data_IF_994931391964
#
_entry.id   IF_994931391964
#
_cell.length_a   1.000
_cell.length_b   1.000
_cell.length_c   1.000
_cell.angle_alpha   90.00
_cell.angle_beta   90.00
_cell.angle_gamma   90.00
#
_symmetry.space_group_name_H-M   'P 1'
#
loop_
_entity.id
_entity.type
_entity.pdbx_description
1 polymer ?
#
# COMPACT_ATOMS: atom_id res chain seq x y z
N UNK A 1 12.06 -32.10 45.31
CA UNK A 1 12.48 -31.40 44.10
C UNK A 1 11.08 -30.84 44.01
N UNK A 2 11.39 -29.89 43.83
CA UNK A 2 10.08 -28.65 43.62
C UNK A 2 9.51 -28.86 42.27
N UNK A 3 10.78 -28.82 41.26
CA UNK A 3 9.81 -29.28 39.91
C UNK A 3 10.52 -30.52 39.21
N UNK A 4 9.77 -31.37 38.79
CA UNK A 4 10.03 -32.51 38.05
C UNK A 4 9.05 -32.36 36.98
N UNK A 5 9.04 -33.11 35.74
CA UNK A 5 8.54 -33.28 34.60
C UNK A 5 7.42 -33.37 34.15
N UNK A 6 6.27 -33.43 35.40
CA UNK A 6 4.45 -32.58 35.18
C UNK A 6 4.59 -32.13 36.46
N UNK A 7 5.45 -31.25 36.58
CA UNK A 7 5.52 -29.71 38.06
C UNK A 7 4.92 -28.49 37.18
N UNK A 8 3.14 -28.10 38.12
CA UNK A 8 3.08 -26.63 37.85
C UNK A 8 4.82 -25.63 37.45
N UNK A 9 4.69 -24.59 36.69
CA UNK A 9 5.97 -24.06 36.07
C UNK A 9 5.57 -23.24 37.19
N UNK A 10 5.36 -22.64 37.79
CA UNK A 10 5.63 -21.83 39.48
C UNK A 10 5.12 -22.13 40.47
N UNK A 11 5.67 -22.24 41.55
CA UNK A 11 4.64 -23.10 43.11
C UNK A 11 4.56 -21.57 43.80
N UNK A 12 3.22 -21.24 44.81
CA UNK A 12 3.13 -20.52 45.75
C UNK A 12 3.86 -20.97 46.95
N UNK A 13 5.24 -20.46 47.71
CA UNK A 13 5.64 -21.42 48.63
C UNK A 13 4.62 -20.78 50.38
N UNK A 14 3.74 -19.69 50.34
CA UNK A 14 3.41 -19.33 51.67
C UNK A 14 2.40 -20.25 51.95
N UNK A 15 1.62 -21.50 51.41
CA UNK A 15 0.43 -22.04 51.73
C UNK A 15 1.35 -23.08 52.33
N UNK A 16 2.79 -23.70 51.74
CA UNK A 16 3.55 -24.57 52.26
C UNK A 16 4.25 -24.56 53.82
N UNK A 17 4.50 -23.23 54.19
CA UNK A 17 5.07 -22.77 55.11
C UNK A 17 4.13 -22.74 56.74
N UNK A 18 4.77 -22.91 57.62
CA UNK A 18 4.09 -22.81 58.73
C UNK A 18 3.23 -21.69 59.24
N UNK A 19 2.15 -21.44 59.99
CA UNK A 19 1.50 -20.59 60.05
C UNK A 19 2.17 -19.34 60.72
N UNK A 20 2.75 -19.68 61.11
CA UNK A 20 4.01 -18.44 61.68
C UNK A 20 5.05 -17.42 61.12
N UNK A 21 5.37 -17.74 59.79
CA UNK A 21 5.95 -17.77 59.07
C UNK A 21 4.75 -16.32 57.82
N UNK A 22 5.45 -15.19 57.61
CA UNK A 22 4.91 -14.32 56.79
C UNK A 22 5.84 -14.24 55.59
N UNK A 23 5.25 -13.74 54.59
CA UNK A 23 5.74 -13.75 53.12
C UNK A 23 7.51 -12.68 53.12
N UNK A 24 7.92 -11.97 54.20
CA UNK A 24 9.17 -11.83 54.30
C UNK A 24 9.89 -12.73 54.74
N UNK A 25 9.61 -14.02 55.08
CA UNK A 25 10.35 -15.44 55.30
C UNK A 25 10.57 -16.02 54.54
N UNK A 26 9.80 -16.23 53.40
CA UNK A 26 9.44 -16.94 52.33
C UNK A 26 11.72 -16.58 51.71
N UNK A 27 11.53 -15.54 50.92
CA UNK A 27 13.16 -15.58 50.47
C UNK A 27 13.64 -15.60 51.43
N UNK A 28 13.72 -15.63 52.81
CA UNK A 28 14.98 -15.87 53.46
C UNK A 28 15.30 -17.50 53.78
N UNK A 29 13.73 -18.15 53.79
CA UNK A 29 14.14 -19.48 53.86
C UNK A 29 14.53 -20.25 52.79
N UNK A 30 13.92 -19.40 51.80
CA UNK A 30 14.60 -20.37 50.07
C UNK A 30 16.09 -20.06 49.76
N UNK A 31 16.34 -19.08 50.41
CA UNK A 31 18.33 -18.53 50.35
C UNK A 31 19.18 -19.31 51.39
N UNK A 32 18.04 -20.28 52.27
CA UNK A 32 18.74 -21.31 53.12
C UNK A 32 18.87 -22.65 52.96
N UNK A 33 18.26 -22.66 51.36
CA UNK A 33 17.92 -24.58 51.42
C UNK A 33 19.39 -24.63 50.44
N UNK A 34 19.82 -25.66 50.67
CA UNK A 34 21.22 -26.05 50.32
C UNK A 34 21.25 -26.01 48.93
N UNK A 35 20.20 -26.69 48.19
CA UNK A 35 20.33 -26.88 47.09
C UNK A 35 19.49 -25.85 45.81
N UNK A 36 18.88 -24.42 46.84
CA UNK A 36 18.80 -23.32 46.12
C UNK A 36 19.97 -22.10 45.50
N UNK A 37 20.85 -22.50 47.06
CA UNK A 37 22.31 -21.23 46.63
C UNK A 37 22.59 -21.38 45.14
N UNK A 38 22.42 -23.08 44.54
CA UNK A 38 23.84 -23.04 43.34
C UNK A 38 22.58 -23.04 42.34
N UNK A 39 21.77 -22.77 42.13
CA UNK A 39 20.55 -23.04 41.20
C UNK A 39 20.29 -21.34 41.11
N UNK A 40 20.73 -21.36 39.71
CA UNK A 40 20.65 -19.83 38.90
C UNK A 40 19.13 -19.95 37.82
N UNK A 41 18.44 -21.03 37.89
CA UNK A 41 17.39 -21.13 36.87
C UNK A 41 15.91 -21.05 37.61
N UNK A 42 16.21 -20.69 39.25
CA UNK A 42 14.83 -20.01 40.17
C UNK A 42 14.97 -19.31 40.28
N UNK A 43 13.85 -18.58 40.15
CA UNK A 43 13.53 -17.21 40.80
C UNK A 43 12.30 -16.86 41.54
N UNK A 44 12.04 -16.01 42.67
CA UNK A 44 11.55 -15.34 43.88
C UNK A 44 10.93 -14.13 43.40
N UNK A 45 9.21 -14.76 42.92
CA UNK A 45 7.99 -13.12 42.43
C UNK A 45 7.37 -12.68 43.47
N UNK A 46 6.27 -12.32 42.92
CA UNK A 46 5.22 -11.47 43.92
C UNK A 46 5.55 -11.92 45.56
N UNK A 47 6.88 -11.87 45.88
CA UNK A 47 7.25 -11.60 47.33
C UNK A 47 7.76 -13.76 47.80
N UNK A 48 6.15 -13.67 47.07
CA UNK A 48 6.34 -15.69 48.05
C UNK A 48 6.17 -16.67 46.43
N UNK A 49 6.31 -16.17 45.63
CA UNK A 49 5.63 -17.46 44.49
C UNK A 49 7.53 -18.13 44.01
N UNK A 50 7.80 -19.06 43.79
CA UNK A 50 8.77 -19.74 43.23
C UNK A 50 8.77 -19.84 41.60
N UNK A 51 8.77 -19.21 40.92
CA UNK A 51 9.28 -19.77 39.28
C UNK A 51 10.44 -20.04 38.78
N UNK A 52 10.99 -20.73 37.86
CA UNK A 52 11.94 -21.46 37.16
C UNK A 52 12.31 -20.44 35.55
N UNK A 53 13.08 -19.79 35.31
CA UNK A 53 13.85 -19.39 34.17
C UNK A 53 12.97 -19.86 33.16
N UNK A 54 12.97 -21.11 32.84
CA UNK A 54 12.17 -21.94 31.79
C UNK A 54 11.04 -21.20 31.28
N UNK A 55 10.18 -21.19 33.12
CA UNK A 55 8.50 -20.30 32.56
C UNK A 55 8.87 -19.03 32.24
N UNK A 56 10.30 -18.43 32.85
CA UNK A 56 9.59 -16.95 31.87
C UNK A 56 10.29 -16.71 30.57
N UNK A 57 11.07 -17.46 30.44
CA UNK A 57 11.54 -17.94 28.66
C UNK A 57 10.26 -17.87 27.62
N UNK A 58 9.51 -18.93 29.00
CA UNK A 58 8.20 -19.51 27.54
C UNK A 58 7.45 -18.43 27.48
N UNK A 59 7.30 -17.31 28.57
CA UNK A 59 6.42 -16.42 28.72
C UNK A 59 7.08 -15.09 27.55
N UNK A 60 8.10 -15.61 27.52
CA UNK A 60 8.40 -14.25 26.64
C UNK A 60 8.73 -14.84 25.23
N UNK A 61 8.88 -15.88 24.73
CA UNK A 61 8.54 -16.59 23.56
C UNK A 61 7.55 -15.93 22.99
N UNK A 62 6.02 -16.54 24.06
CA UNK A 62 4.94 -16.14 23.56
C UNK A 62 4.82 -14.94 23.14
N UNK A 63 5.37 -14.11 23.99
CA UNK A 63 5.39 -12.55 23.94
C UNK A 63 6.00 -12.19 22.74
N UNK A 64 7.35 -12.52 22.37
CA UNK A 64 8.38 -12.55 21.18
C UNK A 64 7.35 -12.61 19.89
N UNK A 65 6.79 -13.79 19.52
CA UNK A 65 5.66 -14.43 18.76
C UNK A 65 5.28 -13.09 17.80
N UNK A 66 4.80 -12.40 19.04
CA UNK A 66 3.56 -11.14 18.65
C UNK A 66 5.02 -9.98 17.70
N UNK A 67 6.20 -10.04 17.78
CA UNK A 67 6.99 -8.93 17.26
C UNK A 67 6.73 -8.52 15.50
N UNK A 68 6.57 -9.50 14.89
CA UNK A 68 7.03 -9.62 13.74
C UNK A 68 5.07 -9.23 12.89
N UNK A 69 3.92 -9.31 14.02
CA UNK A 69 2.53 -8.64 13.86
C UNK A 69 2.81 -7.41 13.97
N UNK A 70 3.37 -6.95 15.24
CA UNK A 70 3.36 -5.44 15.61
C UNK A 70 4.38 -5.08 14.58
N UNK A 71 5.03 -5.41 14.05
CA UNK A 71 5.98 -5.07 13.13
C UNK A 71 5.55 -5.05 11.54
N UNK A 72 4.39 -5.58 11.41
CA UNK A 72 4.22 -5.27 9.76
C UNK A 72 2.87 -4.46 10.00
N UNK A 73 2.23 -4.22 11.44
CA UNK A 73 1.26 -2.81 11.67
C UNK A 73 1.97 -1.41 11.53
N UNK A 74 3.63 -1.38 11.59
CA UNK A 74 4.06 -0.33 11.74
C UNK A 74 3.81 0.70 10.67
N UNK A 75 3.73 2.08 10.85
CA UNK A 75 3.72 3.26 9.65
C UNK A 75 5.58 3.38 9.78
N UNK A 76 6.42 3.01 9.31
CA UNK A 76 7.73 3.08 9.05
C UNK A 76 8.06 3.79 8.71
N UNK A 77 7.36 5.23 8.31
CA UNK A 77 7.72 6.55 7.92
C UNK A 77 7.57 7.06 9.07
N UNK A 78 6.27 7.25 10.00
CA UNK A 78 6.36 7.44 11.30
C UNK A 78 7.68 7.49 12.26
N UNK A 79 7.82 5.63 12.11
CA UNK A 79 8.85 5.41 12.65
C UNK A 79 10.08 5.93 13.00
N UNK A 80 10.36 6.46 11.50
CA UNK A 80 11.76 6.73 10.90
C UNK A 80 12.04 8.32 11.47
N UNK A 81 11.06 9.03 11.53
CA UNK A 81 10.82 10.36 11.99
C UNK A 81 10.89 10.07 13.12
N UNK A 82 10.50 9.46 14.00
CA UNK A 82 10.47 9.20 15.74
C UNK A 82 11.61 8.91 16.31
N UNK A 83 12.17 7.80 15.19
CA UNK A 83 14.09 7.69 15.45
C UNK A 83 14.97 9.01 15.41
N UNK A 84 14.77 9.34 14.17
CA UNK A 84 15.30 10.68 14.09
C UNK A 84 14.75 11.84 15.20
N UNK A 85 14.05 11.89 15.46
CA UNK A 85 13.61 12.81 16.55
C UNK A 85 14.36 12.57 18.08
N UNK A 86 14.16 10.89 18.35
CA UNK A 86 14.98 10.77 19.27
C UNK A 86 16.40 10.65 19.40
N UNK A 87 17.14 10.71 18.11
CA UNK A 87 18.39 11.04 18.21
C UNK A 87 19.04 12.55 18.53
N UNK A 88 18.23 13.50 17.82
CA UNK A 88 18.60 14.70 18.17
C UNK A 88 18.21 15.55 19.65
N UNK A 89 17.17 14.47 20.39
CA UNK A 89 17.16 15.14 21.68
C UNK A 89 18.52 14.89 22.83
N UNK A 90 19.32 14.02 22.47
CA UNK A 90 20.59 14.20 23.59
C UNK A 90 21.79 14.53 23.32
N UNK A 91 21.34 16.08 22.80
CA UNK A 91 22.54 17.16 22.90
C UNK A 91 21.98 18.29 23.43
N UNK A 92 21.09 19.12 24.21
CA UNK A 92 20.70 20.03 25.27
C UNK A 92 20.14 19.86 26.61
N UNK A 93 21.59 19.22 27.20
CA UNK A 93 21.42 19.09 28.55
C UNK A 93 22.38 20.12 29.50
N UNK A 94 22.28 21.69 29.01
CA UNK A 94 23.18 22.72 29.58
C UNK A 94 22.44 23.83 29.78
N UNK A 95 21.58 24.35 30.67
CA UNK A 95 21.54 25.58 31.02
C UNK A 95 20.18 26.87 30.43
N UNK A 96 19.53 26.65 30.80
CA UNK A 96 18.60 28.04 31.54
C UNK A 96 18.52 28.24 32.92
N UNK A 97 19.07 29.27 33.70
CA UNK A 97 18.77 29.66 34.30
C UNK A 97 18.60 30.86 34.48
N UNK A 98 16.94 31.39 34.38
CA UNK A 98 16.43 32.26 34.65
C UNK A 98 17.37 33.59 35.25
N UNK A 99 17.62 34.66 34.79
CA UNK A 99 18.08 35.70 35.53
C UNK A 99 17.42 37.04 34.63
N UNK A 100 16.52 37.64 34.53
CA UNK A 100 15.79 38.65 34.68
C UNK A 100 16.78 39.90 34.67
N UNK A 101 17.03 40.39 33.94
CA UNK A 101 17.70 41.91 34.18
C UNK A 101 17.49 43.10 32.46
N UNK A 102 16.89 44.17 33.05
CA UNK A 102 16.41 44.75 31.41
C UNK A 102 17.96 46.33 31.74
N UNK A 103 17.57 46.69 30.46
CA UNK A 103 17.95 47.90 29.90
C UNK A 103 19.33 48.22 29.44
N UNK A 104 18.73 48.80 28.25
CA UNK A 104 19.39 50.18 27.11
C UNK A 104 20.60 49.96 26.33
N UNK A 105 20.46 50.40 25.21
CA UNK A 105 21.53 50.77 24.27
C UNK A 105 21.12 50.91 22.69
N UNK A 106 20.18 51.38 21.82
CA UNK A 106 20.36 52.33 21.18
C UNK A 106 21.15 52.26 20.19
N UNK A 107 20.71 52.21 18.67
CA UNK A 107 20.84 52.89 17.56
C UNK A 107 21.11 52.05 15.97
N UNK A 108 20.38 52.23 15.46
CA UNK A 108 19.92 53.25 13.87
C UNK A 108 19.60 52.78 12.80
N UNK A 109 18.01 53.37 12.60
CA UNK A 109 17.64 54.26 11.89
C UNK A 109 17.88 53.25 9.91
N UNK A 110 16.89 52.70 8.94
CA UNK A 110 15.92 53.77 8.50
C UNK A 110 15.58 52.26 7.75
N UNK A 111 13.94 53.00 7.94
CA UNK A 111 12.97 53.26 6.98
C UNK A 111 12.58 53.00 5.91
N UNK A 112 11.35 52.62 5.54
CA UNK A 112 10.19 53.01 4.81
C UNK A 112 8.77 52.60 4.71
N UNK A 113 7.52 53.30 5.21
CA UNK A 113 6.41 53.06 5.58
C UNK A 113 5.71 53.70 3.96
N UNK A 114 4.64 52.88 3.52
CA UNK A 114 3.07 53.64 3.24
C UNK A 114 2.44 51.79 3.00
N UNK A 115 1.40 51.64 3.44
CA UNK A 115 0.24 52.19 3.85
C UNK A 115 -0.98 52.24 3.13
N UNK A 116 -2.30 50.82 2.98
CA UNK A 116 -3.51 50.77 3.12
C UNK A 116 -3.56 49.38 2.97
N UNK A 117 -4.45 48.94 3.41
CA UNK A 117 -5.90 48.89 4.50
C UNK A 117 -6.72 47.54 4.15
N UNK A 118 -7.17 48.01 5.03
CA UNK A 118 -8.74 46.83 5.15
C UNK A 118 -8.69 45.55 5.69
N UNK A 119 -9.19 45.17 6.68
CA UNK A 119 -9.47 43.83 7.64
C UNK A 119 -9.90 42.73 6.40
N UNK A 120 -9.63 41.43 7.03
CA UNK A 120 -11.27 40.71 7.46
C UNK A 120 -10.15 39.73 7.82
N UNK A 121 -10.15 38.73 9.05
CA UNK A 121 -10.12 37.86 10.32
C UNK A 121 -10.41 36.75 9.85
N UNK A 122 -8.68 36.19 9.38
CA UNK A 122 -8.94 34.80 9.36
C UNK A 122 -8.06 34.44 10.28
N UNK A 123 -8.64 33.57 11.37
CA UNK A 123 -7.84 32.76 12.34
C UNK A 123 -7.45 31.55 11.60
N UNK A 124 -5.73 31.92 11.17
CA UNK A 124 -5.21 30.75 10.16
C UNK A 124 -4.72 30.30 11.91
N UNK A 125 -5.34 28.65 12.54
CA UNK A 125 -5.12 27.73 13.04
C UNK A 125 -4.29 27.31 12.75
N UNK A 126 -2.67 27.55 12.85
CA UNK A 126 -1.75 26.92 12.58
C UNK A 126 -1.60 25.70 13.57
N UNK A 127 -1.58 24.58 12.55
CA UNK A 127 -1.74 23.33 13.53
C UNK A 127 -0.42 23.20 14.33
N UNK A 128 -0.56 22.98 15.23
CA UNK A 128 0.42 22.60 16.15
C UNK A 128 0.73 20.86 15.12
N UNK A 129 2.16 21.01 14.83
CA UNK A 129 2.70 19.64 14.83
C UNK A 129 2.41 19.04 15.92
N UNK A 130 1.93 18.18 16.24
CA UNK A 130 1.98 17.02 17.34
C UNK A 130 3.72 16.74 17.04
N UNK A 131 4.36 16.65 18.18
CA UNK A 131 5.64 16.17 18.19
C UNK A 131 5.02 14.53 17.81
N UNK A 132 5.88 13.69 17.18
CA UNK A 132 6.03 12.04 16.49
C UNK A 132 5.73 11.41 17.89
N UNK A 133 4.93 11.21 18.13
CA UNK A 133 4.93 10.38 19.68
C UNK A 133 5.73 8.93 19.46
N UNK A 134 6.59 9.07 20.20
CA UNK A 134 7.61 7.95 20.42
C UNK A 134 6.85 6.67 20.94
N UNK A 135 5.55 6.76 20.98
CA UNK A 135 4.59 5.40 21.10
C UNK A 135 5.09 4.36 20.22
N UNK A 136 5.42 5.09 18.66
CA UNK A 136 5.25 3.79 17.49
C UNK A 136 6.56 3.00 17.72
N UNK A 137 7.69 3.28 18.43
CA UNK A 137 8.49 2.83 18.94
C UNK A 137 8.55 1.73 20.48
N UNK A 138 6.99 2.06 20.93
CA UNK A 138 6.73 1.47 22.01
C UNK A 138 5.85 -0.09 21.65
N UNK A 139 6.53 -1.27 22.08
CA UNK A 139 6.01 -2.66 21.71
C UNK A 139 4.70 -2.98 22.23
N UNK A 140 4.67 -2.56 23.72
CA UNK A 140 3.05 -2.61 24.24
C UNK A 140 3.97 -1.74 25.83
N UNK A 141 2.52 -1.80 26.23
CA UNK A 141 2.48 -1.07 27.86
C UNK A 141 2.39 -2.46 28.70
N UNK A 142 3.10 -2.06 29.83
CA UNK A 142 2.91 -3.31 30.87
C UNK A 142 1.56 -3.70 31.35
N UNK A 143 0.59 -2.91 31.37
CA UNK A 143 -0.55 -4.19 31.80
C UNK A 143 -0.97 -4.51 30.76
N UNK A 144 -0.74 -4.41 29.33
CA UNK A 144 -0.98 -4.88 28.27
C UNK A 144 -0.29 -6.55 28.14
N UNK A 145 1.09 -6.62 28.49
CA UNK A 145 1.79 -7.43 28.61
C UNK A 145 1.55 -8.30 30.20
N UNK A 146 1.09 -7.57 31.07
CA UNK A 146 0.63 -8.84 32.55
C UNK A 146 -0.50 -9.61 31.78
N UNK A 147 -1.33 -8.46 31.17
CA UNK A 147 -3.01 -9.42 30.91
C UNK A 147 -2.65 -10.25 29.79
N UNK A 148 -1.41 -10.29 28.85
CA UNK A 148 -1.55 -11.11 27.77
C UNK A 148 -0.61 -12.32 28.19
N UNK A 149 0.00 -12.29 29.42
CA UNK A 149 0.66 -13.32 29.98
C UNK A 149 -0.35 -14.18 30.55
N UNK A 150 -1.55 -13.49 31.33
CA UNK A 150 -2.63 -14.43 32.10
C UNK A 150 -3.58 -14.70 31.63
N UNK A 151 -3.61 -14.58 29.99
CA UNK A 151 -4.36 -15.17 28.82
C UNK A 151 -3.36 -16.21 28.50
N UNK A 152 -2.41 -16.31 28.38
CA UNK A 152 -1.28 -17.07 27.73
C UNK A 152 -1.12 -18.41 28.62
N UNK A 153 -1.30 -18.02 30.02
CA UNK A 153 -1.31 -18.89 31.21
C UNK A 153 -2.00 -18.73 32.18
N UNK A 154 -3.27 -19.46 32.25
CA UNK A 154 -4.33 -18.89 32.85
C UNK A 154 -4.22 -19.30 34.57
N UNK A 155 -3.24 -20.31 35.02
CA UNK A 155 -3.03 -20.24 36.28
C UNK A 155 -2.19 -19.32 37.29
N UNK A 156 -1.87 -18.31 36.13
CA UNK A 156 -1.18 -17.16 36.88
C UNK A 156 -2.30 -16.26 37.19
N UNK A 157 -3.66 -16.43 36.94
CA UNK A 157 -4.51 -15.41 37.21
C UNK A 157 -4.92 -15.78 39.24
N UNK A 158 -4.41 -16.95 39.53
CA UNK A 158 -5.01 -17.59 40.89
C UNK A 158 -3.49 -16.52 41.51
N UNK A 159 -2.86 -15.93 41.37
CA UNK A 159 -1.46 -15.47 41.80
C UNK A 159 -1.64 -14.34 41.49
N UNK A 160 -2.26 -13.43 42.72
CA UNK A 160 -1.58 -12.00 42.17
C UNK A 160 -0.62 -11.30 42.22
N UNK A 161 -0.19 -10.39 41.11
CA UNK A 161 1.13 -9.85 41.18
C UNK A 161 2.03 -10.75 40.47
N UNK A 162 1.65 -11.98 40.19
CA UNK A 162 2.79 -12.72 39.52
C UNK A 162 3.03 -12.43 38.27
N UNK A 163 1.97 -12.13 37.30
CA UNK A 163 1.89 -11.85 35.73
C UNK A 163 2.29 -10.24 35.47
N UNK A 164 2.37 -9.48 36.84
CA UNK A 164 3.00 -8.08 36.63
C UNK A 164 4.48 -7.62 36.95
N UNK A 165 5.03 -8.53 37.47
CA UNK A 165 6.04 -8.98 38.02
C UNK A 165 6.97 -9.82 36.78
N UNK A 166 6.71 -11.05 36.35
CA UNK A 166 7.07 -11.57 35.36
C UNK A 166 6.91 -10.24 33.49
N UNK A 167 6.22 -9.44 33.78
CA UNK A 167 6.23 -8.24 32.74
C UNK A 167 7.02 -7.34 32.98
N UNK A 168 6.94 -6.59 34.36
CA UNK A 168 8.15 -5.68 34.75
C UNK A 168 9.09 -6.76 34.29
N UNK A 169 9.82 -7.61 34.53
CA UNK A 169 11.06 -8.14 33.95
C UNK A 169 11.39 -8.55 32.31
N UNK A 170 10.40 -8.45 31.98
CA UNK A 170 10.28 -9.35 30.33
C UNK A 170 10.12 -7.84 29.31
N UNK A 171 9.89 -6.18 30.13
CA UNK A 171 9.02 -5.71 29.16
C UNK A 171 10.20 -4.63 28.46
N UNK A 172 11.48 -4.01 29.83
CA UNK A 172 12.35 -3.62 28.67
C UNK A 172 13.10 -4.51 27.77
N UNK A 173 13.65 -5.09 28.11
CA UNK A 173 14.52 -6.44 26.92
C UNK A 173 13.84 -6.55 25.72
N UNK A 174 12.62 -7.00 25.51
CA UNK A 174 11.19 -7.13 24.77
C UNK A 174 11.03 -6.06 23.61
N UNK A 175 10.79 -4.55 24.74
CA UNK A 175 10.96 -3.42 23.93
C UNK A 175 11.88 -3.15 23.33
N UNK A 176 13.21 -2.90 23.73
CA UNK A 176 14.56 -2.86 23.22
C UNK A 176 14.97 -3.80 22.41
N UNK A 177 14.85 -4.91 21.96
CA UNK A 177 14.66 -5.93 21.16
C UNK A 177 13.66 -5.33 19.67
N UNK A 178 12.19 -5.21 20.13
CA UNK A 178 11.50 -4.54 19.17
C UNK A 178 11.78 -3.44 18.26
N UNK A 179 12.29 -2.30 18.94
CA UNK A 179 13.27 -0.88 18.77
C UNK A 179 14.43 -1.39 17.47
N UNK A 180 14.96 -2.49 17.60
CA UNK A 180 16.25 -2.55 16.98
C UNK A 180 15.48 -3.38 16.04
N UNK A 181 14.30 -4.48 16.04
CA UNK A 181 13.90 -4.74 14.86
C UNK A 181 13.33 -3.61 13.79
N UNK A 182 12.64 -2.55 14.17
CA UNK A 182 12.07 -1.29 13.48
C UNK A 182 13.63 -0.74 13.21
N UNK A 183 14.23 -0.37 13.87
CA UNK A 183 15.68 0.39 13.11
C UNK A 183 16.29 -0.28 11.99
N UNK A 184 16.42 -1.83 12.17
CA UNK A 184 17.09 -2.43 10.95
C UNK A 184 15.96 -2.79 9.86
N UNK A 185 15.11 -2.11 9.74
CA UNK A 185 14.06 -2.68 8.88
C UNK A 185 13.81 -1.20 8.18
N UNK A 186 14.04 0.24 8.90
CA UNK A 186 14.20 1.57 8.32
C UNK A 186 15.71 1.35 7.51
N UNK A 187 16.31 1.18 7.86
CA UNK A 187 17.94 0.76 7.57
C UNK A 187 17.91 0.01 6.40
N UNK A 188 17.13 -1.28 5.98
CA UNK A 188 16.95 -2.04 5.09
C UNK A 188 16.48 -1.38 3.95
N UNK A 189 15.40 -0.29 4.31
CA UNK A 189 15.11 0.43 3.05
C UNK A 189 15.05 1.80 2.72
N UNK A 190 16.32 2.35 3.38
CA UNK A 190 17.03 3.55 3.18
C UNK A 190 17.40 3.83 2.14
N UNK A 191 17.34 4.74 1.02
CA UNK A 191 18.09 5.09 -0.20
C UNK A 191 16.76 6.51 -0.37
N UNK A 192 17.62 7.75 0.65
CA UNK A 192 16.61 8.76 0.36
C UNK A 192 16.53 9.83 -0.49
N UNK A 193 17.64 9.63 -1.46
CA UNK A 193 17.54 10.55 -2.87
C UNK A 193 16.47 10.08 -3.98
N UNK A 194 17.11 8.52 -3.99
CA UNK A 194 15.79 7.64 -4.95
C UNK A 194 14.83 7.51 -5.15
N UNK A 195 14.56 7.55 -3.88
CA UNK A 195 13.06 7.38 -3.31
C UNK A 195 12.05 8.63 -3.60
N UNK A 196 12.55 9.87 -3.68
CA UNK A 196 11.71 10.87 -4.34
C UNK A 196 11.81 10.68 -5.52
N UNK A 197 12.75 10.64 -6.55
CA UNK A 197 12.71 9.98 -7.77
C UNK A 197 11.52 9.53 -8.29
N UNK A 198 11.57 8.19 -7.58
CA UNK A 198 10.42 7.32 -7.80
C UNK A 198 9.52 7.88 -7.67
N UNK A 199 9.26 8.05 -5.93
CA UNK A 199 7.88 8.59 -5.95
C UNK A 199 7.45 9.70 -7.07
N UNK A 200 7.62 10.34 -7.60
CA UNK A 200 7.53 11.35 -8.33
C UNK A 200 7.54 10.72 -10.15
N UNK A 201 8.31 9.88 -10.05
CA UNK A 201 8.19 8.92 -11.40
C UNK A 201 6.38 7.67 -11.39
N UNK A 202 6.14 7.73 -9.99
CA UNK A 202 5.25 6.72 -9.88
C UNK A 202 3.78 7.23 -9.92
N UNK A 203 3.80 8.44 -9.11
CA UNK A 203 2.56 9.53 -8.98
C UNK A 203 2.45 10.27 -10.75
N UNK A 204 3.54 9.87 -11.49
CA UNK A 204 3.25 11.08 -12.87
C UNK A 204 2.47 9.54 -13.57
N UNK A 205 3.03 8.10 -13.36
CA UNK A 205 3.14 6.88 -14.46
C UNK A 205 1.39 6.88 -13.90
N UNK A 206 1.12 6.75 -12.91
CA UNK A 206 -0.33 6.88 -11.86
C UNK A 206 -1.48 7.76 -12.84
N UNK A 207 -0.87 9.11 -12.45
CA UNK A 207 -1.99 9.81 -13.12
C UNK A 207 -1.83 9.84 -14.30
N UNK A 208 -1.17 9.68 -15.78
CA UNK A 208 -1.60 9.32 -17.08
C UNK A 208 -2.08 7.90 -16.97
N UNK A 209 -1.85 6.83 -16.86
CA UNK A 209 -2.54 5.74 -16.90
C UNK A 209 -4.40 6.16 -16.27
N UNK A 210 -4.63 6.83 -15.42
CA UNK A 210 -5.58 6.79 -14.95
C UNK A 210 -6.28 7.98 -15.45
N UNK A 211 -5.69 9.27 -16.39
CA UNK A 211 -6.36 10.03 -17.37
C UNK A 211 -6.75 9.28 -18.23
N UNK A 212 -5.84 8.41 -18.93
CA UNK A 212 -6.15 7.25 -20.02
C UNK A 212 -7.64 6.76 -19.20
N UNK A 213 -7.72 6.05 -18.27
CA UNK A 213 -8.55 5.29 -18.21
C UNK A 213 -9.95 6.13 -17.93
N UNK A 214 -9.93 7.34 -17.43
CA UNK A 214 -11.24 8.48 -17.65
C UNK A 214 -11.50 8.68 -18.76
N UNK A 215 -10.28 8.74 -20.08
CA UNK A 215 -10.93 8.91 -21.12
C UNK A 215 -11.37 7.39 -21.83
N UNK A 216 -11.09 6.44 -21.94
CA UNK A 216 -12.08 5.16 -22.28
C UNK A 216 -13.37 5.23 -21.40
N UNK A 217 -13.50 5.30 -20.46
CA UNK A 217 -14.28 5.34 -19.66
C UNK A 217 -15.55 6.05 -19.95
N UNK A 218 -15.25 7.30 -20.30
CA UNK A 218 -16.20 8.20 -21.17
C UNK A 218 -16.53 7.50 -22.10
N UNK A 219 -15.45 7.25 -23.24
CA UNK A 219 -15.96 6.74 -24.63
C UNK A 219 -17.51 5.33 -24.33
N UNK A 220 -16.76 4.31 -23.46
CA UNK A 220 -17.89 3.42 -22.99
C UNK A 220 -19.17 3.98 -22.50
N UNK A 221 -19.17 5.00 -21.72
CA UNK A 221 -20.40 5.77 -21.10
C UNK A 221 -21.29 6.21 -22.49
N UNK A 222 -20.39 7.22 -23.26
CA UNK A 222 -21.22 7.51 -24.75
C UNK A 222 -22.04 6.62 -25.40
N UNK A 223 -21.21 5.26 -25.14
CA UNK A 223 -21.71 4.41 -26.37
C UNK A 223 -22.36 3.34 -25.64
N UNK A 224 -22.94 3.67 -23.93
CA UNK A 224 -24.36 3.35 -23.31
C UNK A 224 -25.34 3.85 -23.81
N UNK A 225 -25.73 4.87 -24.94
CA UNK A 225 -26.83 5.34 -25.34
C UNK A 225 -26.90 4.70 -26.28
N UNK A 226 -26.02 4.07 -27.38
CA UNK A 226 -26.16 3.26 -28.47
C UNK A 226 -26.65 2.00 -27.88
N UNK A 227 -25.65 1.37 -27.35
CA UNK A 227 -25.25 -0.31 -27.22
C UNK A 227 -24.79 -0.49 -25.95
N UNK A 228 -25.73 -0.73 -25.01
CA UNK A 228 -25.13 -0.77 -22.91
C UNK A 228 -24.76 -2.51 -23.11
N UNK A 229 -24.68 -3.36 -24.32
CA UNK A 229 -23.83 -4.14 -24.14
C UNK A 229 -22.52 -4.15 -24.07
N UNK A 230 -22.68 -3.29 -25.58
CA UNK A 230 -20.84 -2.70 -25.85
C UNK A 230 -20.44 -2.27 -24.51
N UNK A 231 -21.11 -0.92 -24.14
CA UNK A 231 -20.58 -0.08 -23.24
C UNK A 231 -19.80 -1.00 -22.11
N UNK A 232 -20.73 -2.37 -21.53
CA UNK A 232 -20.49 -3.40 -20.39
C UNK A 232 -19.40 -4.10 -20.93
N UNK A 233 -19.01 -4.35 -21.82
CA UNK A 233 -18.20 -5.06 -22.45
C UNK A 233 -16.76 -4.16 -22.61
N UNK A 234 -16.65 -3.41 -23.17
CA UNK A 234 -15.48 -2.05 -22.66
C UNK A 234 -15.43 -2.14 -21.26
N UNK A 235 -15.76 -1.54 -20.36
CA UNK A 235 -16.02 -1.31 -19.04
C UNK A 235 -15.21 -2.43 -18.57
N UNK A 236 -15.43 -3.76 -18.85
CA UNK A 236 -15.48 -5.34 -18.53
C UNK A 236 -13.99 -5.24 -18.75
N UNK A 237 -13.38 -4.94 -19.92
CA UNK A 237 -12.14 -5.21 -20.90
C UNK A 237 -11.64 -4.31 -19.89
N UNK A 238 -11.70 -2.92 -19.97
CA UNK A 238 -10.84 -1.94 -18.97
C UNK A 238 -10.41 -2.41 -17.54
N UNK A 239 -11.45 -2.97 -16.79
CA UNK A 239 -10.77 -3.84 -15.53
C UNK A 239 -10.13 -4.84 -15.54
N UNK A 240 -10.05 -5.27 -16.51
CA UNK A 240 -8.86 -6.53 -16.57
C UNK A 240 -7.85 -6.44 -17.74
N UNK A 241 -7.98 -5.25 -18.31
CA UNK A 241 -6.44 -4.64 -18.83
C UNK A 241 -6.00 -3.98 -18.02
N UNK A 242 -5.89 -2.54 -17.67
CA UNK A 242 -5.44 -1.29 -17.35
C UNK A 242 -5.55 -0.87 -16.30
N UNK A 243 -6.73 -1.79 -15.44
CA UNK A 243 -7.09 -1.62 -13.83
C UNK A 243 -6.04 -2.41 -12.95
N UNK A 244 -5.51 -3.48 -13.30
CA UNK A 244 -4.81 -4.29 -12.49
C UNK A 244 -2.76 -3.83 -12.59
N UNK A 245 -2.57 -3.11 -13.62
CA UNK A 245 -1.26 -2.21 -13.47
C UNK A 245 -0.96 -0.65 -12.68
N UNK A 246 -2.69 -0.37 -13.02
CA UNK A 246 -2.82 0.92 -12.20
C UNK A 246 -2.81 0.67 -10.82
N UNK A 247 -3.42 -0.46 -10.08
CA UNK A 247 -3.25 -0.96 -8.70
C UNK A 247 -1.62 -1.35 -8.74
N UNK A 248 -1.13 -2.13 -9.55
CA UNK A 248 0.33 -2.52 -9.25
C UNK A 248 1.20 -1.02 -9.08
N UNK A 249 1.43 0.11 -9.51
CA UNK A 249 1.64 1.52 -9.81
C UNK A 249 1.28 1.68 -7.84
N UNK A 250 0.23 1.62 -7.37
CA UNK A 250 -0.59 1.96 -6.28
C UNK A 250 0.31 1.30 -5.52
N UNK A 251 0.34 0.01 -5.50
CA UNK A 251 1.22 -1.36 -4.77
C UNK A 251 3.00 -0.52 -4.22
N UNK A 252 3.10 -0.27 -5.74
CA UNK A 252 4.52 0.61 -5.61
C UNK A 252 4.70 1.67 -4.23
N UNK A 253 4.03 2.39 -4.84
CA UNK A 253 3.66 3.43 -4.06
C UNK A 253 3.51 3.36 -2.47
N UNK A 254 2.70 2.37 -1.69
CA UNK A 254 2.55 1.71 -0.59
C UNK A 254 4.13 1.00 -0.34
N UNK A 255 4.71 0.18 -1.08
CA UNK A 255 5.55 -0.07 -0.55
C UNK A 255 6.63 0.85 -0.77
N UNK A 256 6.85 2.02 -0.99
CA UNK A 256 8.18 3.27 -1.14
C UNK A 256 7.51 3.64 0.30
N UNK A 257 6.19 4.02 0.94
CA UNK A 257 5.82 4.37 2.32
C UNK A 257 6.71 3.61 3.06
N UNK A 258 6.17 2.45 3.19
CA UNK A 258 6.47 1.24 4.04
C UNK A 258 8.32 0.46 3.45
N UNK A 259 8.89 1.61 3.32
CA UNK A 259 10.18 0.99 3.25
C UNK A 259 10.40 -0.38 2.47
N UNK A 260 9.57 -0.70 1.57
CA UNK A 260 9.74 -2.13 1.26
C UNK A 260 10.36 -1.75 -0.68
N UNK A 261 11.84 -2.93 -0.49
CA UNK A 261 12.16 -2.83 -1.76
C UNK A 261 11.85 -3.06 -3.02
N UNK A 262 11.59 -2.48 -3.68
CA UNK A 262 11.03 -3.02 -5.19
C UNK A 262 12.03 -2.71 -6.80
N UNK A 263 11.98 -2.59 -7.35
CA UNK A 263 12.40 -2.42 -8.93
C UNK A 263 11.48 -1.29 -9.45
N UNK A 264 11.88 -0.47 -9.12
CA UNK A 264 10.81 1.01 -9.83
C UNK A 264 10.27 0.47 -11.23
N UNK A 265 11.48 0.37 -12.40
CA UNK A 265 10.97 0.39 -13.57
C UNK A 265 10.09 -0.94 -14.27
N UNK A 266 10.60 -2.48 -13.10
CA UNK A 266 10.13 -3.29 -13.59
C UNK A 266 8.51 -3.53 -13.56
N UNK A 267 7.80 -4.01 -14.07
CA UNK A 267 6.26 -4.58 -13.54
C UNK A 267 6.42 -5.44 -12.38
N UNK A 268 5.83 -5.22 -11.23
CA UNK A 268 5.13 -6.94 -10.25
C UNK A 268 4.64 -7.73 -10.81
N UNK A 269 5.54 -8.71 -10.61
CA UNK A 269 4.92 -10.26 -10.88
C UNK A 269 3.56 -9.90 -9.63
N UNK A 270 2.94 -11.72 -9.78
CA UNK A 270 1.96 -11.46 -8.91
C UNK A 270 2.33 -12.07 -7.36
N UNK A 271 3.43 -12.42 -7.03
CA UNK A 271 4.29 -13.41 -6.04
C UNK A 271 5.14 -11.73 -5.32
N UNK A 272 6.08 -10.61 -6.29
CA UNK A 272 6.23 -9.54 -5.89
C UNK A 272 4.93 -8.96 -5.16
N UNK A 273 3.92 -8.65 -5.89
CA UNK A 273 2.76 -8.00 -5.17
C UNK A 273 2.12 -9.10 -3.84
N UNK A 274 1.98 -10.00 -3.79
CA UNK A 274 1.51 -10.85 -2.72
C UNK A 274 2.73 -10.26 -1.36
N UNK A 275 4.09 -10.60 -1.42
CA UNK A 275 4.78 -10.40 -0.73
C UNK A 275 5.19 -8.61 0.10
N UNK A 276 4.60 -7.82 -0.44
CA UNK A 276 4.52 -6.14 -0.77
C UNK A 276 3.48 -6.37 0.46
N UNK A 277 2.19 -6.57 -0.20
CA UNK A 277 0.97 -6.71 0.85
C UNK A 277 1.32 -7.77 1.98
N UNK A 278 2.01 -9.04 2.06
CA UNK A 278 1.75 -9.79 3.71
C UNK A 278 2.79 -8.45 4.39
N UNK A 279 4.25 -8.02 3.59
CA UNK A 279 4.93 -7.08 4.78
C UNK A 279 4.27 -5.99 4.91
N UNK A 280 2.73 -5.28 4.33
CA UNK A 280 2.45 -4.19 4.38
C UNK A 280 1.17 -4.68 6.08
N UNK A 281 0.62 -3.21 6.33
CA UNK A 281 -0.41 -3.24 7.77
C UNK A 281 -1.35 -4.07 7.04
N UNK A 282 -2.34 -4.91 8.07
CA UNK A 282 -3.36 -5.76 7.58
C UNK A 282 -4.07 -4.85 7.25
N UNK A 283 -4.75 -3.92 7.63
CA UNK A 283 -5.99 -3.09 6.79
C UNK A 283 -5.63 -2.85 4.58
N UNK A 284 -4.45 -2.05 5.21
CA UNK A 284 -3.62 -1.97 3.77
C UNK A 284 -3.26 -3.56 2.73
N UNK A 285 -3.26 -4.29 3.39
CA UNK A 285 -3.40 -5.78 2.65
C UNK A 285 -5.13 -6.11 2.28
N UNK A 286 -5.79 -5.95 3.15
CA UNK A 286 -7.25 -6.05 2.90
C UNK A 286 -7.68 -5.36 1.47
N UNK A 287 -7.59 -3.68 1.68
CA UNK A 287 -8.32 -3.07 0.77
C UNK A 287 -7.31 -3.01 -0.40
N UNK A 288 -5.99 -3.34 -0.56
CA UNK A 288 -5.74 -3.20 -1.94
C UNK A 288 -5.86 -4.96 -2.01
N UNK A 289 -6.24 -5.94 -1.63
CA UNK A 289 -6.43 -6.94 -2.05
C UNK A 289 -8.22 -6.77 -2.79
N UNK A 290 -9.10 -6.62 -2.14
CA UNK A 290 -10.61 -5.81 -2.92
C UNK A 290 -10.30 -5.10 -3.88
N UNK A 291 -8.95 -4.26 -3.98
CA UNK A 291 -9.06 -4.05 -5.25
C UNK A 291 -8.12 -4.43 -6.84
N UNK A 292 -7.83 -5.38 -6.22
CA UNK A 292 -7.28 -6.64 -6.85
C UNK A 292 -8.76 -7.34 -7.11
N UNK A 293 -9.37 -7.56 -6.96
CA UNK A 293 -10.74 -8.30 -6.61
C UNK A 293 -11.50 -7.74 -7.89
N UNK A 294 -11.94 -6.77 -7.46
CA UNK A 294 -12.70 -5.41 -8.59
C UNK A 294 -12.10 -5.49 -9.79
N UNK A 295 -11.05 -5.70 -9.85
CA UNK A 295 -10.34 -5.66 -11.89
C UNK A 295 -10.78 -6.94 -12.18
N UNK A 296 -11.07 -7.87 -11.37
CA UNK A 296 -12.65 -9.19 -11.93
C UNK A 296 -13.58 -8.93 -12.19
N UNK A 297 -13.96 -8.01 -11.61
CA UNK A 297 -15.54 -7.72 -11.36
C UNK A 297 -16.31 -7.01 -12.88
N UNK A 298 -17.22 -6.44 -13.04
CA UNK A 298 -18.34 -5.76 -13.65
C UNK A 298 -18.36 -4.27 -14.02
N UNK A 299 -18.08 -3.92 -12.15
CA UNK A 299 -18.30 -2.13 -12.09
C UNK A 299 -17.35 -1.40 -11.92
N UNK A 300 -16.94 -0.41 -13.06
CA UNK A 300 -15.78 0.01 -13.36
C UNK A 300 -15.68 1.42 -12.40
N UNK A 301 -16.96 1.78 -12.49
CA UNK A 301 -17.12 2.92 -11.57
C UNK A 301 -17.81 2.77 -10.23
N UNK A 302 -17.50 1.31 -9.60
CA UNK A 302 -17.10 1.22 -8.23
C UNK A 302 -15.77 1.23 -8.02
N UNK A 303 -14.64 0.32 -9.28
CA UNK A 303 -13.43 0.59 -8.56
C UNK A 303 -12.93 1.79 -9.09
N UNK A 304 -13.12 2.58 -10.12
CA UNK A 304 -12.93 3.98 -9.54
C UNK A 304 -12.50 4.64 -8.30
N UNK A 305 -14.05 4.70 -7.65
CA UNK A 305 -14.41 5.45 -6.39
C UNK A 305 -13.74 4.61 -5.38
N UNK A 306 -13.33 2.96 -5.17
CA UNK A 306 -12.73 3.07 -4.25
C UNK A 306 -11.11 3.28 -4.37
N UNK A 307 -10.74 3.16 -6.04
CA UNK A 307 -9.46 3.49 -6.22
C UNK A 307 -8.44 4.80 -5.98
N UNK A 308 -9.60 5.76 -6.27
CA UNK A 308 -9.41 7.20 -5.75
C UNK A 308 -9.74 7.24 -4.74
N UNK A 309 -10.45 6.82 -3.54
CA UNK A 309 -10.43 7.11 -2.10
C UNK A 309 -9.20 6.33 -1.55
N UNK A 310 -8.44 4.69 -2.20
CA UNK A 310 -6.62 4.72 -1.83
C UNK A 310 -6.05 5.32 -2.02
N UNK A 311 -6.25 5.83 -3.20
CA UNK A 311 -4.68 6.90 -3.88
C UNK A 311 -4.87 8.17 -2.97
N UNK A 312 -6.37 8.95 -2.22
CA UNK A 312 -6.39 10.16 -1.87
C UNK A 312 -5.84 9.73 -0.22
N UNK A 313 -7.03 8.99 0.00
CA UNK A 313 -7.02 9.27 1.97
C UNK A 313 -5.51 8.33 2.28
N UNK A 314 -5.40 7.64 1.55
CA UNK A 314 -3.78 6.22 2.24
C UNK A 314 -2.67 6.55 1.34
N UNK A 315 -2.42 7.09 0.45
CA UNK A 315 -1.51 7.07 -0.65
C UNK A 315 -1.04 8.84 -0.70
N UNK A 316 -2.15 9.73 -0.05
CA UNK A 316 -2.45 11.38 -0.26
C UNK A 316 -1.37 11.67 -1.68
N UNK A 317 -2.42 10.84 -2.68
CA UNK A 317 -1.55 10.95 -4.47
C UNK A 317 -2.53 12.54 -4.24
N UNK A 318 -2.25 13.64 -5.51
CA UNK A 318 -3.12 14.41 -5.53
C UNK A 318 -3.73 14.44 -7.16
N UNK A 319 -5.75 13.83 -7.12
CA UNK A 319 -5.77 13.45 -8.42
C UNK A 319 -6.47 14.27 -8.99
N UNK A 320 -5.83 15.03 -9.99
CA UNK A 320 -6.58 16.36 -10.80
C UNK A 320 -7.88 15.31 -11.37
N UNK A 321 -8.64 17.27 -11.61
CA UNK A 321 -9.37 16.54 -12.37
C UNK A 321 -9.70 16.50 -14.15
N UNK A 322 -9.90 15.20 -14.53
CA UNK A 322 -10.15 14.85 -15.83
C UNK A 322 -11.18 16.06 -16.64
N UNK A 323 -10.21 17.26 -16.78
CA UNK A 323 -10.99 18.60 -17.56
C UNK A 323 -11.00 18.33 -18.89
N UNK A 324 -11.65 19.28 -19.76
CA UNK A 324 -11.53 19.21 -21.16
C UNK A 324 -10.02 19.66 -21.74
N UNK A 325 -9.03 19.96 -21.26
CA UNK A 325 -7.92 20.37 -21.64
C UNK A 325 -6.67 18.81 -21.30
N UNK A 326 -7.18 18.54 -19.94
CA UNK A 326 -6.52 16.62 -20.18
C UNK A 326 -6.65 16.17 -21.33
N UNK A 327 -8.52 15.80 -21.31
CA UNK A 327 -9.45 14.87 -21.99
C UNK A 327 -8.47 15.30 -23.69
N UNK A 328 -8.46 16.57 -24.31
CA UNK A 328 -8.26 16.91 -25.77
C UNK A 328 -6.21 16.04 -25.89
N UNK A 329 -5.76 16.57 -24.31
CA UNK A 329 -4.35 16.23 -24.54
C UNK A 329 -3.72 14.58 -24.67
N UNK A 330 -4.92 13.97 -23.80
CA UNK A 330 -4.94 12.50 -23.71
C UNK A 330 -5.59 11.89 -25.29
N UNK A 331 -6.82 12.57 -26.13
CA UNK A 331 -6.59 12.32 -27.30
C UNK A 331 -5.91 12.44 -28.02
N UNK A 332 -5.20 13.87 -28.11
CA UNK A 332 -4.34 13.66 -28.87
C UNK A 332 -2.89 12.84 -28.92
N UNK A 333 -2.68 12.39 -27.57
CA UNK A 333 -1.42 11.55 -27.31
C UNK A 333 -1.84 10.26 -27.93
N UNK A 334 -2.84 9.68 -27.66
CA UNK A 334 -3.57 8.44 -28.11
C UNK A 334 -3.88 8.29 -29.49
N UNK A 335 -4.43 9.60 -30.05
CA UNK A 335 -4.18 9.28 -32.01
C UNK A 335 -3.35 9.16 -32.36
N UNK A 336 -2.03 9.69 -31.65
CA UNK A 336 -0.57 10.16 -32.65
C UNK A 336 0.20 8.30 -32.31
N UNK A 337 0.03 8.16 -31.40
CA UNK A 337 0.49 6.52 -30.35
C UNK A 337 -0.47 5.49 -31.50
N UNK A 338 -1.57 5.41 -32.05
CA UNK A 338 -2.27 4.59 -32.92
C UNK A 338 -1.47 4.92 -34.05
N UNK A 339 -1.72 5.76 -33.95
CA UNK A 339 -0.94 6.45 -35.95
C UNK A 339 0.59 5.78 -36.20
N UNK A 340 1.10 5.58 -35.10
CA UNK A 340 2.56 5.11 -35.11
C UNK A 340 2.33 3.97 -35.24
N UNK A 341 1.72 3.25 -34.47
CA UNK A 341 1.00 1.82 -33.85
C UNK A 341 0.62 1.16 -35.43
N UNK A 342 -0.14 1.69 -36.00
CA UNK A 342 -0.47 1.00 -37.29
C UNK A 342 0.47 1.53 -38.45
N UNK A 343 0.78 2.90 -38.82
CA UNK A 343 2.24 2.79 -39.71
C UNK A 343 3.11 1.52 -39.42
N UNK A 344 3.46 1.55 -38.13
CA UNK A 344 4.59 0.43 -37.77
C UNK A 344 4.19 -1.29 -37.88
N UNK A 345 2.65 -1.88 -38.14
CA UNK A 345 2.30 -2.57 -38.30
C UNK A 345 3.25 -3.48 -39.88
N UNK A 346 3.72 -4.80 -39.50
CA UNK A 346 4.38 -5.73 -41.00
C UNK A 346 3.27 -5.97 -41.74
N UNK A 347 3.26 -6.02 -43.04
CA UNK A 347 2.23 -6.32 -43.98
C UNK A 347 1.86 -8.23 -43.54
N UNK A 348 2.55 -8.79 -42.55
CA UNK A 348 2.26 -10.17 -42.16
C UNK A 348 1.39 -9.88 -40.51
N UNK A 349 0.88 -9.22 -40.16
CA UNK A 349 0.92 -8.42 -39.11
C UNK A 349 -0.50 -9.78 -38.74
N UNK A 350 -0.96 -9.82 -37.63
CA UNK A 350 -2.73 -10.75 -37.72
C UNK A 350 -3.64 -9.70 -37.78
N UNK A 351 -3.99 -10.17 -38.78
CA UNK A 351 -5.55 -9.06 -39.91
C UNK A 351 -6.77 -8.69 -38.90
N UNK A 352 -6.93 -9.53 -37.63
CA UNK A 352 -7.50 -8.78 -36.58
C UNK A 352 -6.75 -8.22 -35.65
N UNK A 353 -5.71 -8.12 -35.27
CA UNK A 353 -5.32 -6.71 -34.49
C UNK A 353 -4.80 -5.74 -35.57
N UNK A 354 -4.66 -5.74 -36.56
CA UNK A 354 -4.64 -4.89 -37.40
C UNK A 354 -5.81 -3.94 -37.56
N UNK A 355 -7.10 -4.87 -38.04
CA UNK A 355 -8.15 -4.27 -38.22
C UNK A 355 -8.77 -3.83 -36.19
N UNK A 356 -8.06 -4.03 -35.46
CA UNK A 356 -9.02 -3.31 -34.13
C UNK A 356 -8.29 -2.21 -34.10
N UNK A 357 -6.59 -2.01 -34.11
CA UNK A 357 -5.95 -0.64 -34.37
C UNK A 357 -6.68 0.31 -35.36
N UNK A 358 -6.92 -0.23 -36.48
CA UNK A 358 -7.50 0.88 -37.42
C UNK A 358 -9.30 1.60 -36.92
N UNK A 359 -9.88 0.37 -36.65
CA UNK A 359 -11.08 0.90 -35.43
C UNK A 359 -10.90 1.17 -34.62
N UNK A 360 -10.30 1.35 -33.68
CA UNK A 360 -9.46 2.15 -32.46
C UNK A 360 -9.31 3.06 -33.05
N UNK A 361 -8.18 3.76 -33.92
CA UNK A 361 -8.16 5.00 -34.94
C UNK A 361 -8.95 5.47 -35.18
N UNK A 362 -9.84 5.24 -36.19
CA UNK A 362 -11.11 6.01 -36.96
C UNK A 362 -11.85 6.52 -35.88
N UNK A 363 -11.98 5.73 -34.92
CA UNK A 363 -12.37 6.52 -33.53
C UNK A 363 -11.91 7.70 -32.97
N UNK A 364 -10.82 7.19 -32.96
CA UNK A 364 -10.45 8.73 -32.04
C UNK A 364 -9.87 9.69 -33.42
N UNK A 365 -9.98 9.83 -34.82
CA UNK A 365 -9.97 10.29 -35.85
C UNK A 365 -11.39 10.93 -35.89
N UNK A 366 -12.95 10.40 -36.15
CA UNK A 366 -13.57 10.74 -37.03
C UNK A 366 -14.89 11.22 -35.44
N UNK A 367 -14.90 10.56 -34.26
CA UNK A 367 -15.53 10.95 -33.17
C UNK A 367 -14.78 11.73 -32.08
N UNK A 368 -13.39 11.95 -31.93
CA UNK A 368 -12.68 12.15 -31.51
C UNK A 368 -12.85 11.37 -29.85
N UNK A 369 -13.28 9.96 -29.89
CA UNK A 369 -13.55 9.47 -28.40
C UNK A 369 -12.31 8.66 -28.36
N UNK A 370 -11.48 8.84 -27.40
CA UNK A 370 -10.37 7.18 -27.24
C UNK A 370 -11.24 5.91 -27.28
N UNK A 371 -10.41 4.95 -27.09
CA UNK A 371 -11.14 3.43 -27.35
C UNK A 371 -10.28 2.22 -26.54
N UNK A 372 -10.80 1.20 -25.73
CA UNK A 372 -9.62 0.48 -25.52
C UNK A 372 -10.68 -0.49 -25.26
N UNK A 373 -10.59 -1.23 -26.77
CA UNK A 373 -11.00 -2.66 -27.10
C UNK A 373 -10.74 -4.04 -26.87
N UNK A 374 -11.08 -4.76 -27.03
CA UNK A 374 -10.83 -6.42 -27.31
C UNK A 374 -11.02 -6.84 -29.21
N UNK A 375 -11.03 -8.04 -29.39
CA UNK A 375 -11.26 -8.31 -30.95
C UNK A 375 -12.56 -8.92 -30.78
N UNK A 376 -13.04 -9.18 -29.79
CA UNK A 376 -14.77 -9.59 -29.70
C UNK A 376 -15.47 -8.74 -30.09
N UNK A 377 -15.65 -7.52 -29.48
CA UNK A 377 -15.95 -6.17 -30.29
C UNK A 377 -16.01 -5.46 -30.92
N UNK A 378 -15.03 -5.97 -32.01
CA UNK A 378 -15.43 -5.51 -33.61
C UNK A 378 -16.87 -5.33 -33.82
N UNK A 379 -17.68 -6.32 -34.07
CA UNK A 379 -18.68 -6.60 -35.20
C UNK A 379 -19.71 -4.91 -34.44
N UNK A 380 -19.53 -5.10 -33.12
CA UNK A 380 -20.53 -4.14 -32.35
C UNK A 380 -19.96 -2.26 -32.58
N UNK A 381 -18.66 -2.34 -33.26
CA UNK A 381 -18.11 -1.42 -32.68
C UNK A 381 -17.41 -0.98 -34.63
N UNK A 382 -17.98 -2.08 -35.37
CA UNK A 382 -18.36 -1.79 -36.92
C UNK A 382 -19.96 -0.94 -37.14
N UNK A 383 -20.51 -1.84 -36.40
CA UNK A 383 -21.97 -1.03 -36.47
C UNK A 383 -22.34 0.50 -35.76
N UNK A 384 -21.16 1.14 -34.96
CA UNK A 384 -21.06 2.56 -34.64
C UNK A 384 -20.78 2.92 -35.35
N UNK A 385 -19.54 2.85 -36.14
CA UNK A 385 -18.61 3.66 -37.44
C UNK A 385 -19.41 3.84 -38.34
N UNK A 386 -20.66 2.88 -38.87
CA UNK A 386 -21.54 2.82 -40.25
C UNK A 386 -21.57 4.18 -40.86
N UNK A 387 -21.59 4.80 -40.18
CA UNK A 387 -22.27 6.37 -40.22
C UNK A 387 -21.00 7.77 -40.39
N UNK A 388 -20.13 7.24 -39.43
CA UNK A 388 -18.59 7.49 -39.38
C UNK A 388 -18.31 7.85 -40.60
N UNK A 389 -17.64 6.89 -41.57
CA UNK A 389 -16.95 6.71 -42.31
C UNK A 389 -17.76 6.32 -43.75
N UNK A 390 -17.03 6.39 -45.37
CA UNK A 390 -17.08 6.29 -46.66
C UNK A 390 -17.97 4.94 -46.26
N UNK A 391 -18.56 4.59 -47.64
CA UNK A 391 -19.37 3.09 -47.76
C UNK A 391 -18.12 1.99 -48.55
N UNK A 392 -17.34 2.76 -48.99
CA UNK A 392 -15.75 1.79 -49.54
C UNK A 392 -14.93 1.42 -48.23
N UNK A 393 -14.70 2.48 -47.34
CA UNK A 393 -14.39 2.20 -46.22
C UNK A 393 -15.06 1.07 -45.14
N UNK A 394 -16.31 1.55 -45.08
CA UNK A 394 -17.27 0.43 -44.19
C UNK A 394 -17.04 -0.79 -44.85
N UNK A 395 -17.25 -0.84 -46.21
CA UNK A 395 -17.22 -2.37 -46.92
C UNK A 395 -16.00 -3.12 -46.57
N UNK A 396 -14.38 -2.36 -46.86
CA UNK A 396 -13.39 -2.69 -46.54
C UNK A 396 -13.02 -4.00 -45.63
N UNK A 397 -13.45 -2.61 -44.10
CA UNK A 397 -13.70 -3.13 -43.10
C UNK A 397 -13.98 -4.51 -42.07
N UNK A 398 -15.48 -4.32 -42.72
CA UNK A 398 -16.79 -5.49 -42.98
C UNK A 398 -16.08 -6.93 -43.79
N UNK A 399 -15.63 -6.94 -44.70
CA UNK A 399 -15.12 -7.84 -45.39
C UNK A 399 -13.69 -8.49 -44.71
N UNK A 400 -12.99 -7.20 -43.84
CA UNK A 400 -11.75 -7.68 -43.08
C UNK A 400 -12.02 -8.70 -41.60
N UNK A 401 -13.51 -8.23 -41.35
CA UNK A 401 -14.04 -8.65 -39.98
C UNK A 401 -14.41 -10.23 -40.90
N UNK A 402 -15.27 -10.46 -41.56
CA UNK A 402 -16.02 -11.66 -41.88
C UNK A 402 -14.51 -12.46 -42.38
N UNK A 403 -13.37 -12.10 -42.63
CA UNK A 403 -12.30 -12.49 -42.57
C UNK A 403 -11.28 -13.39 -41.62
N UNK A 404 -11.57 -12.42 -40.60
CA UNK A 404 -11.09 -12.43 -39.48
C UNK A 404 -11.70 -13.81 -38.51
N UNK A 405 -13.46 -13.35 -38.70
CA UNK A 405 -14.14 -14.51 -38.46
C UNK A 405 -14.02 -15.70 -38.75
N UNK A 406 -13.30 -16.00 -40.17
CA UNK A 406 -14.17 -17.31 -40.90
C UNK A 406 -11.90 -17.67 -40.03
N UNK A 407 -10.99 -17.33 -40.32
CA UNK A 407 -9.99 -17.82 -39.64
C UNK A 407 -9.89 -18.18 -38.23
N UNK A 408 -10.42 -17.75 -37.54
CA UNK A 408 -11.28 -18.38 -36.00
C UNK A 408 -11.93 -19.46 -36.07
N UNK A 409 -12.57 -19.50 -36.64
CA UNK A 409 -14.07 -20.58 -36.87
C UNK A 409 -13.59 -21.76 -37.61
N UNK A 410 -12.59 -22.09 -38.39
CA UNK A 410 -11.84 -22.78 -38.74
C UNK A 410 -10.95 -24.40 -38.25
N UNK A 411 -11.16 -25.60 -38.74
CA UNK A 411 -11.23 -26.63 -38.13
C UNK A 411 -9.46 -26.38 -38.65
N UNK A 412 -8.61 -27.50 -37.29
CA UNK A 412 -7.17 -27.21 -37.94
C UNK A 412 -6.59 -28.26 -39.43
N UNK A 413 -7.79 -29.58 -39.64
CA UNK A 413 -7.33 -29.65 -41.12
C UNK A 413 -7.47 -28.93 -42.23
N UNK A 414 -8.19 -27.78 -42.09
CA UNK A 414 -8.60 -27.44 -43.44
C UNK A 414 -7.44 -26.67 -43.85
N UNK A 415 -7.90 -25.96 -45.44
CA UNK A 415 -6.73 -25.27 -45.85
C UNK A 415 -6.90 -23.53 -46.02
N UNK A 416 -5.74 -23.13 -45.57
CA UNK A 416 -5.68 -21.68 -45.06
C UNK A 416 -6.76 -20.79 -45.81
N UNK A 417 -7.57 -20.23 -44.79
CA UNK A 417 -8.16 -18.67 -45.49
C UNK A 417 -7.80 -18.00 -46.30
N UNK A 418 -7.82 -17.97 -47.31
CA UNK A 418 -7.24 -17.20 -48.41
C UNK A 418 -8.25 -15.74 -48.07
N UNK A 419 -7.23 -14.89 -47.60
CA UNK A 419 -7.11 -13.22 -46.92
C UNK A 419 -7.20 -12.63 -48.39
N UNK A 420 -8.36 -12.07 -48.69
CA UNK A 420 -8.10 -10.81 -50.15
C UNK A 420 -8.14 -9.63 -49.09
N UNK A 421 -8.55 -9.32 -48.25
CA UNK A 421 -7.62 -7.83 -47.47
C UNK A 421 -6.58 -7.82 -46.92
N UNK A 422 -5.40 -6.85 -47.12
CA UNK A 422 -4.58 -7.20 -46.12
C UNK A 422 -4.87 -6.13 -45.49
N UNK A 423 -3.19 -5.89 -44.36
CA UNK A 423 -2.79 -5.06 -43.56
C UNK A 423 -2.93 -3.78 -44.50
N UNK A 424 -2.35 -4.02 -45.43
CA UNK A 424 -1.80 -2.69 -46.20
C UNK A 424 -3.26 -1.99 -46.80
N UNK A 425 -4.14 -3.08 -47.23
CA UNK A 425 -5.28 -2.08 -47.16
C UNK A 425 -5.67 -1.81 -46.45
N UNK A 426 -5.64 -2.33 -44.56
CA UNK A 426 -6.71 -1.28 -43.37
C UNK A 426 -5.70 -0.16 -43.23
N UNK A 427 -4.36 -0.06 -43.44
CA UNK A 427 -3.55 0.91 -43.21
C UNK A 427 -4.07 2.30 -43.73
N UNK A 428 -3.82 1.82 -45.61
CA UNK A 428 -4.42 2.65 -46.31
C UNK A 428 -6.05 3.24 -46.17
N UNK A 429 -6.93 3.04 -44.93
CA UNK A 429 -8.07 3.73 -44.94
C UNK A 429 -8.05 5.18 -43.55
N UNK A 430 -6.93 4.39 -42.99
CA UNK A 430 -6.55 5.58 -41.99
C UNK A 430 -5.14 6.36 -42.26
N UNK A 431 -4.40 5.85 -43.63
CA UNK A 431 -3.27 6.92 -43.72
C UNK A 431 -3.49 8.45 -44.60
N UNK A 432 -3.53 9.44 -43.29
CA UNK A 432 -3.71 10.91 -44.09
C UNK A 432 -4.64 11.35 -44.82
N UNK A 433 -6.03 11.16 -44.59
CA UNK A 433 -6.76 11.93 -44.68
C UNK A 433 -6.94 13.65 -44.25
#
# INVERSE_FOLDING_TARGET
>A
MLFGDDAEPFVDALPLLPSACSDDDVPQLLSRCANMGARTDVQILADTIVTTTEFIDACREKIEALMPERLQGIDLKAAKDAVESAAQGGTNTANDDDEDNGLSGKSKRRGRKKKSGGGASAKGKKGKSAAPSTDILNFMSLDEMSAFITKAFPDTEDHPGLADEIAAKLHAPLSSKFKEMVVARIKSGASGTGRKEARATLERTFSTMYDNIQAFAKTSASLSETDASLSSTLDRHLLRSLCPDLVAVLIKLLALENLIQFDVDKPLSSDERKEILNESAPADKKTFNELLQMCNGKDLAAFQTAMEKVAEDRLQLFIRPFDKKTEKQVLANHRAGLAQMVDALPNTANLGEALLAVITLLFAQQRNECLHAHGRSIPQLLDVLKDDVDEDTFATLKQAQDEVYAQLTKGEDEEPVELTVTVADLKRLVAKK
#
